data_IF_888233998528
#
_entry.id   IF_888233998528
#
_cell.length_a   1.000
_cell.length_b   1.000
_cell.length_c   1.000
_cell.angle_alpha   90.00
_cell.angle_beta   90.00
_cell.angle_gamma   90.00
#
_symmetry.space_group_name_H-M   'P 1'
#
loop_
_entity.id
_entity.type
_entity.pdbx_description
1 polymer ?
#
# COMPACT_ATOMS: atom_id res chain seq x y z
N UNK A 1 7.87 57.99 -20.65
CA UNK A 1 8.44 57.37 -21.57
C UNK A 1 7.67 56.26 -22.16
N UNK A 2 6.93 55.41 -22.73
CA UNK A 2 7.20 54.22 -23.41
C UNK A 2 6.78 52.62 -22.45
N UNK A 3 5.59 52.46 -22.30
CA UNK A 3 4.70 51.55 -23.18
C UNK A 3 5.22 50.35 -23.60
N UNK A 4 5.34 48.58 -23.47
CA UNK A 4 5.01 48.07 -23.88
C UNK A 4 4.79 46.50 -23.26
N UNK A 5 3.20 46.08 -22.95
CA UNK A 5 2.24 45.44 -23.64
C UNK A 5 2.75 43.91 -23.72
N UNK A 6 2.18 42.99 -23.55
CA UNK A 6 1.51 42.33 -24.01
C UNK A 6 0.38 40.82 -22.61
N UNK A 7 -0.79 40.90 -22.89
CA UNK A 7 -1.83 39.73 -23.40
C UNK A 7 -1.69 38.51 -22.45
N UNK A 8 -2.53 37.68 -22.28
CA UNK A 8 -4.23 37.66 -22.52
C UNK A 8 -4.61 37.01 -21.42
N UNK A 9 -6.29 36.96 -21.20
CA UNK A 9 -7.19 37.49 -21.62
C UNK A 9 -8.46 36.50 -21.19
N UNK A 10 -8.98 37.44 -20.19
CA UNK A 10 -10.34 36.85 -19.35
C UNK A 10 -11.21 37.45 -20.50
N UNK A 11 -11.69 36.29 -21.11
CA UNK A 11 -13.00 36.26 -22.12
C UNK A 11 -14.30 36.18 -21.43
N UNK A 12 -15.55 36.77 -20.95
CA UNK A 12 -16.19 36.56 -19.96
C UNK A 12 -17.83 35.84 -20.99
N UNK A 13 -18.79 35.42 -19.86
CA UNK A 13 -19.72 34.92 -20.67
C UNK A 13 -21.00 36.24 -21.31
N UNK A 14 -21.63 35.35 -22.26
CA UNK A 14 -22.57 36.19 -23.33
C UNK A 14 -23.91 35.72 -23.50
N UNK A 15 -25.11 35.87 -22.90
CA UNK A 15 -26.38 35.34 -23.09
C UNK A 15 -27.04 36.78 -23.99
N UNK A 16 -27.58 36.30 -24.87
CA UNK A 16 -28.90 37.15 -25.62
C UNK A 16 -29.27 36.48 -27.00
N UNK A 17 -30.30 35.63 -26.84
CA UNK A 17 -32.00 35.52 -26.78
C UNK A 17 -32.31 36.32 -28.27
N UNK A 18 -32.86 35.28 -29.60
CA UNK A 18 -34.30 35.65 -30.28
C UNK A 18 -34.37 36.34 -31.41
N UNK A 19 -34.40 36.45 -32.15
CA UNK A 19 -35.94 36.65 -33.18
C UNK A 19 -35.49 37.05 -34.46
N UNK A 20 -35.26 36.35 -35.57
CA UNK A 20 -36.72 36.72 -36.97
C UNK A 20 -35.95 37.62 -38.12
N UNK A 21 -36.36 37.03 -39.25
CA UNK A 21 -35.79 37.08 -41.02
C UNK A 21 -34.78 36.54 -41.46
N UNK A 22 -34.83 35.77 -42.45
CA UNK A 22 -36.20 35.80 -43.60
C UNK A 22 -35.49 35.59 -45.03
N UNK A 23 -35.98 34.52 -45.48
CA UNK A 23 -36.14 34.27 -46.76
C UNK A 23 -34.37 34.72 -48.04
N UNK A 24 -33.78 33.75 -48.88
CA UNK A 24 -34.51 32.80 -49.47
C UNK A 24 -33.02 32.46 -50.04
N UNK A 25 -33.09 30.98 -50.30
CA UNK A 25 -32.50 30.00 -51.43
C UNK A 25 -32.63 28.33 -51.24
N UNK A 26 -33.44 27.63 -52.67
CA UNK A 26 -33.64 26.40 -52.46
C UNK A 26 -32.00 25.59 -52.56
N UNK A 27 -32.15 24.76 -51.74
CA UNK A 27 -31.39 23.33 -52.22
C UNK A 27 -31.67 21.88 -51.79
N UNK A 28 -32.70 20.80 -52.48
CA UNK A 28 -33.56 20.38 -51.80
C UNK A 28 -32.58 18.91 -51.33
N UNK A 29 -32.20 18.49 -50.13
CA UNK A 29 -31.68 17.80 -49.93
C UNK A 29 -32.86 16.94 -48.78
N UNK A 30 -32.97 15.86 -49.25
CA UNK A 30 -33.84 14.69 -48.48
C UNK A 30 -33.31 14.24 -46.99
N UNK A 31 -33.76 15.13 -46.01
CA UNK A 31 -33.01 14.47 -44.67
C UNK A 31 -34.38 13.65 -43.97
N UNK A 32 -33.48 12.06 -44.15
CA UNK A 32 -34.38 11.37 -43.34
C UNK A 32 -34.60 11.98 -41.85
N UNK A 33 -35.87 12.07 -41.64
CA UNK A 33 -36.58 12.58 -40.23
C UNK A 33 -35.74 11.52 -38.91
N UNK A 34 -34.53 12.43 -38.77
CA UNK A 34 -33.65 11.85 -37.22
C UNK A 34 -34.94 11.59 -36.24
N UNK A 35 -35.23 10.46 -35.59
CA UNK A 35 -36.21 10.17 -34.66
C UNK A 35 -35.94 11.07 -33.53
N UNK A 36 -36.95 11.36 -32.88
CA UNK A 36 -36.71 12.08 -31.74
C UNK A 36 -35.95 12.16 -30.83
N UNK A 37 -35.11 13.23 -30.79
CA UNK A 37 -33.87 12.98 -29.13
C UNK A 37 -33.99 12.71 -28.13
N UNK A 38 -34.91 13.54 -27.60
CA UNK A 38 -35.29 13.36 -26.35
C UNK A 38 -36.02 11.86 -25.78
N UNK A 39 -36.72 11.08 -27.21
CA UNK A 39 -36.89 9.87 -27.07
C UNK A 39 -35.84 8.97 -26.50
N UNK A 40 -35.13 8.89 -27.58
CA UNK A 40 -33.74 8.56 -28.06
C UNK A 40 -32.83 8.24 -26.57
N UNK A 41 -32.60 9.74 -25.62
CA UNK A 41 -32.15 10.17 -24.27
C UNK A 41 -32.86 9.74 -23.40
N UNK A 42 -34.28 9.67 -23.48
CA UNK A 42 -34.68 8.83 -22.32
C UNK A 42 -34.77 7.50 -21.98
N UNK A 43 -34.44 6.57 -23.71
CA UNK A 43 -34.10 5.51 -22.98
C UNK A 43 -32.93 5.10 -22.96
N UNK A 44 -31.88 5.95 -23.32
CA UNK A 44 -30.54 5.59 -22.74
C UNK A 44 -30.43 6.14 -21.61
N UNK A 45 -31.14 6.87 -20.63
CA UNK A 45 -31.32 7.03 -19.37
C UNK A 45 -32.01 5.89 -18.55
N UNK A 46 -32.97 5.42 -18.96
CA UNK A 46 -33.55 4.35 -18.31
C UNK A 46 -32.76 3.12 -17.94
N UNK A 47 -31.89 2.82 -19.42
CA UNK A 47 -31.10 1.41 -19.49
C UNK A 47 -30.26 1.53 -18.68
N UNK A 48 -29.45 2.59 -18.26
CA UNK A 48 -28.14 3.33 -17.42
C UNK A 48 -28.72 3.06 -15.93
N UNK A 49 -30.03 3.85 -15.61
CA UNK A 49 -30.33 3.39 -14.11
C UNK A 49 -30.84 2.17 -13.87
N UNK A 50 -31.52 1.23 -14.88
CA UNK A 50 -31.50 -0.48 -14.40
C UNK A 50 -29.96 -0.88 -14.40
N UNK A 51 -29.12 -0.58 -14.63
CA UNK A 51 -27.72 -0.66 -14.93
C UNK A 51 -26.66 -0.38 -13.75
N UNK A 52 -27.14 0.84 -13.27
CA UNK A 52 -26.89 1.25 -12.01
C UNK A 52 -27.79 0.12 -10.90
N UNK A 53 -28.96 -0.05 -10.86
CA UNK A 53 -29.37 -0.85 -9.38
C UNK A 53 -28.85 -2.11 -9.82
N UNK A 54 -28.65 -2.69 -10.87
CA UNK A 54 -28.45 -3.86 -10.74
C UNK A 54 -26.47 -4.36 -10.14
N UNK A 55 -25.90 -3.11 -10.81
CA UNK A 55 -24.13 -2.78 -10.04
C UNK A 55 -24.95 -2.90 -8.43
N UNK A 56 -25.42 -2.31 -7.72
CA UNK A 56 -25.77 -1.83 -6.57
C UNK A 56 -26.05 -3.15 -5.82
N UNK A 57 -26.90 -4.13 -6.12
CA UNK A 57 -27.70 -5.37 -5.90
C UNK A 57 -26.48 -6.42 -5.80
N UNK A 58 -25.28 -6.20 -7.41
CA UNK A 58 -24.36 -7.12 -7.13
C UNK A 58 -23.45 -6.83 -6.05
N UNK A 59 -22.96 -5.14 -5.56
CA UNK A 59 -22.07 -4.69 -4.40
C UNK A 59 -22.76 -5.00 -3.34
N UNK A 60 -23.91 -4.88 -3.34
CA UNK A 60 -24.44 -5.61 -1.77
C UNK A 60 -24.16 -7.10 -1.28
N UNK A 61 -24.26 -8.04 -2.61
CA UNK A 61 -24.69 -9.35 -1.91
C UNK A 61 -23.00 -9.62 -1.96
N UNK A 62 -21.95 -9.02 -2.89
CA UNK A 62 -20.44 -8.65 -2.38
C UNK A 62 -19.93 -8.53 -0.92
N UNK A 63 -20.81 -7.22 -0.55
CA UNK A 63 -20.42 -6.96 0.94
C UNK A 63 -20.91 -7.60 1.82
N UNK A 64 -22.34 -8.87 1.77
CA UNK A 64 -22.23 -9.88 2.20
C UNK A 64 -21.81 -11.02 2.31
N UNK A 65 -20.81 -11.47 1.55
CA UNK A 65 -20.19 -12.26 0.93
C UNK A 65 -19.09 -11.97 1.94
N UNK A 66 -18.19 -11.01 1.79
CA UNK A 66 -17.38 -10.42 2.49
C UNK A 66 -17.65 -10.47 3.91
N UNK A 67 -18.86 -9.94 4.30
CA UNK A 67 -19.02 -10.08 5.60
C UNK A 67 -19.06 -11.47 6.38
N UNK A 68 -19.42 -12.74 5.83
CA UNK A 68 -19.58 -13.97 6.21
C UNK A 68 -18.40 -14.58 5.79
N UNK A 69 -17.63 -14.07 5.22
CA UNK A 69 -15.90 -14.53 5.41
C UNK A 69 -14.64 -14.16 6.24
N UNK A 70 -15.68 -12.93 6.75
CA UNK A 70 -15.01 -12.47 7.62
C UNK A 70 -15.06 -12.85 9.29
N UNK A 71 -16.72 -12.99 9.49
CA UNK A 71 -17.36 -14.23 10.45
C UNK A 71 -16.53 -15.51 10.41
N UNK A 72 -16.81 -15.87 9.53
CA UNK A 72 -15.92 -17.33 9.36
C UNK A 72 -14.31 -17.41 9.72
N UNK A 73 -13.59 -16.30 9.04
CA UNK A 73 -11.96 -16.37 9.29
C UNK A 73 -12.30 -16.39 10.42
N UNK A 74 -12.79 -15.37 11.30
CA UNK A 74 -13.06 -15.50 13.08
C UNK A 74 -13.29 -16.36 13.92
N UNK A 75 -13.92 -17.04 13.47
CA UNK A 75 -14.11 -18.69 14.09
C UNK A 75 -13.53 -19.94 13.68
N UNK A 76 -12.48 -19.27 12.33
CA UNK A 76 -11.57 -20.53 11.80
C UNK A 76 -10.42 -20.23 12.57
N UNK A 77 -10.09 -18.63 13.24
CA UNK A 77 -9.34 -18.24 13.92
C UNK A 77 -9.56 -19.05 14.87
N UNK A 78 -8.90 -20.06 15.54
CA UNK A 78 -8.74 -20.15 17.18
C UNK A 78 -8.97 -18.86 18.29
N UNK A 79 -9.99 -18.41 18.72
CA UNK A 79 -9.72 -17.32 19.74
C UNK A 79 -8.58 -17.21 19.74
N UNK A 80 -7.80 -15.91 19.84
CA UNK A 80 -6.44 -15.30 19.93
C UNK A 80 -6.01 -16.05 21.48
N UNK A 81 -5.72 -16.92 22.22
CA UNK A 81 -5.30 -17.01 23.05
C UNK A 81 -3.73 -16.46 23.10
N UNK A 82 -3.57 -15.24 23.67
CA UNK A 82 -2.62 -14.34 23.63
C UNK A 82 -1.29 -15.61 24.30
N UNK A 83 -0.90 -16.12 23.37
CA UNK A 83 0.35 -17.18 22.98
C UNK A 83 1.60 -16.16 22.65
N UNK A 84 1.14 -14.90 22.77
CA UNK A 84 1.94 -14.07 21.75
C UNK A 84 3.58 -13.86 22.60
N UNK A 85 4.39 -14.47 21.62
CA UNK A 85 5.81 -14.75 22.55
C UNK A 85 6.19 -12.95 22.24
N UNK A 86 6.39 -13.08 23.69
CA UNK A 86 7.36 -11.65 24.20
C UNK A 86 8.70 -11.97 24.17
N UNK A 87 9.49 -11.24 23.00
CA UNK A 87 10.68 -11.09 23.31
C UNK A 87 11.00 -9.47 24.36
N UNK A 88 11.72 -10.03 25.53
CA UNK A 88 12.59 -8.73 26.15
C UNK A 88 13.66 -7.82 25.04
N UNK A 89 13.76 -8.69 24.26
CA UNK A 89 14.67 -8.04 23.17
C UNK A 89 14.43 -6.59 22.51
N UNK A 90 15.19 -5.40 22.85
CA UNK A 90 14.57 -3.86 22.77
C UNK A 90 15.99 -3.77 21.57
N UNK A 91 17.24 -4.15 21.04
CA UNK A 91 17.57 -3.62 19.81
C UNK A 91 17.83 -4.51 18.79
N UNK A 92 18.54 -4.20 17.75
CA UNK A 92 18.69 -5.00 16.46
C UNK A 92 19.64 -5.69 17.04
N UNK A 93 20.31 -5.43 17.74
CA UNK A 93 21.36 -6.66 17.98
C UNK A 93 20.93 -8.18 18.51
N UNK A 94 19.88 -7.64 19.68
CA UNK A 94 18.90 -8.79 20.49
C UNK A 94 18.30 -9.61 19.34
N UNK A 95 17.60 -8.97 18.44
CA UNK A 95 16.84 -9.44 17.40
C UNK A 95 17.48 -10.42 16.25
N UNK A 96 18.93 -9.71 15.92
CA UNK A 96 20.19 -10.42 15.06
C UNK A 96 20.32 -11.52 15.80
N UNK A 97 20.08 -11.77 16.74
CA UNK A 97 20.41 -13.16 18.04
C UNK A 97 19.64 -14.25 18.31
N UNK A 98 18.21 -14.52 17.49
CA UNK A 98 16.58 -14.87 17.94
C UNK A 98 17.50 -16.06 16.85
N UNK A 99 16.75 -16.80 17.22
CA UNK A 99 16.75 -18.21 16.60
C UNK A 99 14.86 -18.17 16.30
N UNK A 100 14.19 -18.59 15.52
CA UNK A 100 12.85 -19.25 15.14
C UNK A 100 13.16 -20.62 15.62
N UNK A 101 11.28 -20.56 16.53
CA UNK A 101 11.04 -21.84 17.64
C UNK A 101 10.09 -21.91 17.33
N UNK A 102 9.02 -21.72 16.65
CA UNK A 102 8.19 -21.93 15.68
C UNK A 102 6.62 -20.53 15.99
N UNK A 103 7.31 -19.74 16.14
CA UNK A 103 6.39 -18.47 16.24
C UNK A 103 6.87 -17.51 15.24
N UNK A 104 6.44 -16.79 14.02
CA UNK A 104 6.93 -16.37 12.81
C UNK A 104 6.66 -15.17 13.09
N UNK A 105 5.94 -14.39 13.72
CA UNK A 105 5.90 -12.84 14.23
C UNK A 105 5.76 -13.01 15.88
N UNK A 106 6.51 -12.28 16.74
CA UNK A 106 6.69 -12.32 18.09
C UNK A 106 6.56 -10.48 18.51
N UNK A 107 6.14 -10.11 19.93
CA UNK A 107 6.10 -8.73 19.84
C UNK A 107 7.08 -8.45 20.68
N UNK A 108 7.70 -7.32 20.17
CA UNK A 108 8.76 -6.47 20.60
C UNK A 108 8.58 -5.51 22.00
N UNK A 109 9.47 -4.99 22.53
CA UNK A 109 9.13 -4.02 23.90
C UNK A 109 7.64 -4.09 23.91
N UNK A 110 7.15 -4.98 24.07
CA UNK A 110 5.36 -5.44 25.23
C UNK A 110 4.49 -4.02 24.04
N UNK A 111 5.11 -4.23 22.82
CA UNK A 111 4.17 -4.10 21.44
C UNK A 111 4.44 -2.36 21.47
N UNK A 112 5.53 -1.78 22.15
CA UNK A 112 5.81 -0.26 22.83
C UNK A 112 6.27 0.18 21.14
N UNK A 113 6.17 0.93 20.53
CA UNK A 113 7.29 1.68 19.25
C UNK A 113 7.91 2.64 19.62
N UNK A 114 8.02 2.94 21.05
CA UNK A 114 9.25 3.84 21.67
C UNK A 114 9.75 4.47 20.50
N UNK A 115 8.62 5.58 19.97
CA UNK A 115 9.11 7.18 19.18
C UNK A 115 9.26 7.85 20.06
N UNK A 116 9.97 8.58 19.44
CA UNK A 116 10.47 10.11 20.49
C UNK A 116 9.38 10.93 19.80
N UNK A 117 9.06 12.48 20.93
CA UNK A 117 7.97 13.29 20.75
C UNK A 117 8.65 14.02 19.51
N UNK A 118 9.61 13.66 19.01
CA UNK A 118 10.25 14.59 17.46
C UNK A 118 10.02 13.71 16.30
N UNK A 119 10.15 12.14 16.98
CA UNK A 119 9.69 11.81 15.86
C UNK A 119 8.14 11.46 15.68
N UNK A 120 7.16 12.32 16.23
CA UNK A 120 5.57 12.06 16.63
C UNK A 120 5.35 12.94 15.85
N UNK A 121 6.46 14.19 15.27
CA UNK A 121 6.19 15.96 15.22
C UNK A 121 5.24 15.70 13.57
N UNK A 122 4.04 16.35 13.35
CA UNK A 122 3.91 16.53 11.96
C UNK A 122 3.93 17.98 11.20
N UNK A 123 5.05 18.87 12.52
CA UNK A 123 5.27 20.33 11.90
C UNK A 123 6.04 20.05 10.33
N UNK A 124 6.75 19.27 9.57
CA UNK A 124 7.66 19.50 8.52
C UNK A 124 6.45 18.58 7.58
N UNK A 125 4.69 18.32 7.68
CA UNK A 125 4.29 17.21 6.91
C UNK A 125 4.84 15.60 6.45
N UNK A 126 3.73 15.17 5.88
CA UNK A 126 4.21 13.76 5.45
C UNK A 126 5.52 13.69 4.72
N UNK A 127 6.65 12.25 5.00
CA UNK A 127 7.63 12.27 4.52
C UNK A 127 8.12 10.76 4.58
N UNK A 128 8.80 10.38 3.83
CA UNK A 128 9.33 9.00 3.98
C UNK A 128 11.06 9.12 3.13
N UNK A 129 12.00 8.48 4.00
CA UNK A 129 13.01 8.21 3.65
C UNK A 129 13.59 6.98 4.16
N UNK A 130 14.52 6.47 3.11
CA UNK A 130 15.32 5.41 2.93
C UNK A 130 16.71 5.08 2.91
N UNK A 131 17.44 4.56 3.87
CA UNK A 131 18.48 5.00 4.47
C UNK A 131 19.63 4.36 3.33
N UNK A 132 21.02 4.54 3.03
CA UNK A 132 21.61 4.37 2.17
C UNK A 132 22.00 3.17 2.38
N UNK A 133 22.07 1.92 1.43
CA UNK A 133 22.26 0.71 0.97
C UNK A 133 24.13 0.51 2.15
N UNK A 134 24.30 -0.53 2.98
CA UNK A 134 25.23 -0.59 3.65
C UNK A 134 26.45 -1.00 2.78
N UNK A 135 27.78 -1.61 3.70
CA UNK A 135 28.94 -1.82 3.00
C UNK A 135 29.00 -3.26 2.40
N UNK A 136 27.48 -4.28 2.44
CA UNK A 136 27.67 -5.10 1.32
C UNK A 136 26.50 -4.93 0.52
N UNK A 137 26.11 -3.92 0.30
CA UNK A 137 24.64 -3.26 -0.73
C UNK A 137 23.25 -4.11 0.10
N UNK A 138 23.14 -4.40 1.62
CA UNK A 138 22.02 -4.61 1.89
C UNK A 138 21.04 -3.14 2.39
N UNK A 139 20.06 -3.78 2.28
CA UNK A 139 18.87 -2.27 2.94
C UNK A 139 19.17 -2.14 4.25
N UNK A 140 19.08 -0.95 4.81
CA UNK A 140 19.32 -0.84 5.91
C UNK A 140 17.34 0.22 6.32
N UNK A 141 17.74 1.26 6.97
CA UNK A 141 16.39 1.82 7.53
C UNK A 141 15.71 1.87 6.97
N UNK A 142 14.14 1.88 6.66
CA UNK A 142 13.02 2.98 5.88
C UNK A 142 12.33 3.58 6.92
N UNK A 143 12.15 4.77 6.93
CA UNK A 143 11.52 5.45 8.12
C UNK A 143 10.36 6.42 6.95
N UNK A 144 8.98 6.74 7.92
CA UNK A 144 8.00 7.70 7.26
C UNK A 144 7.38 7.67 8.62
N UNK A 145 6.82 9.43 7.74
CA UNK A 145 5.71 10.04 8.77
C UNK A 145 4.75 10.02 7.47
N UNK A 146 3.81 9.10 7.50
CA UNK A 146 2.76 8.63 6.40
C UNK A 146 1.35 9.28 6.38
N UNK A 147 1.05 9.78 5.69
CA UNK A 147 -0.27 10.43 5.21
C UNK A 147 -0.93 10.20 4.12
N UNK A 148 -2.34 10.28 4.41
CA UNK A 148 -2.74 9.82 2.85
C UNK A 148 -2.26 10.85 1.54
N UNK A 149 -1.47 11.58 1.57
CA UNK A 149 -1.21 12.57 0.57
C UNK A 149 -0.09 12.03 -0.26
N UNK A 150 0.85 10.90 0.49
CA UNK A 150 1.66 9.96 0.07
C UNK A 150 1.14 9.05 -0.89
N UNK A 151 0.12 8.43 -0.60
CA UNK A 151 -0.41 7.01 -1.53
C UNK A 151 -0.46 7.44 -2.60
N UNK A 152 -0.32 6.26 -3.50
CA UNK A 152 -0.65 6.45 -5.28
C UNK A 152 -1.56 6.79 -5.74
N UNK A 153 -1.69 7.39 -6.58
CA UNK A 153 -2.97 7.18 -7.57
C UNK A 153 -2.33 6.48 -8.81
N UNK A 154 -1.31 6.21 -9.13
CA UNK A 154 -0.90 5.32 -10.01
C UNK A 154 -0.47 3.80 -10.03
N UNK A 155 -0.57 2.92 -11.01
CA UNK A 155 -0.97 1.98 -11.04
C UNK A 155 1.01 1.63 -10.68
N UNK A 156 0.90 0.31 -9.84
CA UNK A 156 2.04 -0.10 -9.41
C UNK A 156 3.02 -0.89 -10.73
N UNK A 157 3.65 -0.30 -11.03
CA UNK A 157 5.02 -1.33 -12.07
C UNK A 157 5.66 -2.47 -11.60
N UNK A 158 5.99 -3.33 -12.60
CA UNK A 158 6.98 -4.86 -11.94
C UNK A 158 8.03 -4.13 -11.72
N UNK A 159 8.54 -5.42 -10.51
CA UNK A 159 9.60 -4.94 -9.97
C UNK A 159 10.91 -5.90 -10.99
N UNK A 160 11.84 -5.29 -10.94
CA UNK A 160 13.23 -5.67 -11.43
C UNK A 160 14.56 -5.35 -10.77
N UNK A 161 14.46 -4.74 -9.62
CA UNK A 161 16.03 -4.95 -9.03
C UNK A 161 15.67 -6.48 -7.81
N UNK A 162 16.69 -7.69 -7.91
CA UNK A 162 17.46 -8.04 -7.02
C UNK A 162 18.02 -7.86 -6.02
N UNK A 163 17.53 -8.07 -4.79
CA UNK A 163 18.37 -7.36 -3.66
C UNK A 163 19.15 -8.37 -3.31
N UNK A 164 20.50 -8.24 -2.22
CA UNK A 164 21.19 -9.28 -1.41
C UNK A 164 20.45 -10.64 -1.63
N UNK A 165 20.95 -12.05 -1.72
CA UNK A 165 20.91 -12.65 -1.77
C UNK A 165 19.96 -13.60 -2.31
N UNK A 166 19.75 -13.16 -3.38
CA UNK A 166 18.38 -13.33 -4.53
C UNK A 166 18.68 -14.80 -5.06
N UNK A 167 18.13 -16.03 -4.35
CA UNK A 167 18.47 -16.88 -5.14
C UNK A 167 16.61 -17.65 -5.04
N UNK A 168 16.36 -17.29 -5.94
CA UNK A 168 14.61 -18.04 -5.98
C UNK A 168 14.31 -19.03 -6.78
N UNK A 169 13.57 -19.81 -6.29
CA UNK A 169 13.07 -20.93 -7.07
C UNK A 169 11.47 -20.72 -6.78
N UNK A 170 10.70 -21.69 -7.45
CA UNK A 170 9.21 -22.17 -7.31
C UNK A 170 9.53 -23.58 -6.55
N UNK A 171 7.91 -23.16 -5.37
CA UNK A 171 7.42 -24.04 -4.17
C UNK A 171 6.86 -24.44 -4.96
N UNK A 172 5.80 -25.38 -4.15
CA UNK A 172 4.13 -25.87 -3.74
C UNK A 172 3.33 -24.77 -3.92
N UNK A 173 3.45 -23.62 -3.30
CA UNK A 173 2.53 -22.32 -2.70
C UNK A 173 3.29 -21.15 -3.39
N UNK A 174 3.78 -21.39 -4.76
CA UNK A 174 4.50 -20.22 -5.51
C UNK A 174 6.01 -20.10 -5.78
N UNK A 175 6.61 -18.22 -5.59
CA UNK A 175 7.92 -18.24 -5.39
C UNK A 175 9.11 -18.41 -4.15
N UNK A 176 9.74 -19.03 -3.74
CA UNK A 176 10.16 -19.07 -2.30
C UNK A 176 9.97 -17.23 -2.30
N UNK A 177 11.14 -16.63 -2.77
CA UNK A 177 11.05 -15.01 -1.75
C UNK A 177 10.56 -14.02 -2.98
N UNK A 178 10.09 -13.19 -2.04
CA UNK A 178 9.17 -11.61 -3.00
C UNK A 178 10.94 -10.97 -2.74
N UNK A 179 10.47 -9.56 -3.87
CA UNK A 179 11.33 -8.71 -3.97
C UNK A 179 10.42 -7.20 -2.78
N UNK A 180 10.45 -7.82 -1.55
CA UNK A 180 9.82 -7.74 -0.81
C UNK A 180 10.14 -6.34 -0.09
N UNK A 181 9.01 -4.71 0.08
CA UNK A 181 9.13 -3.46 0.12
C UNK A 181 9.11 -3.66 1.71
N UNK A 182 10.38 -2.68 1.98
CA UNK A 182 10.09 -2.11 3.52
C UNK A 182 9.11 -1.37 4.00
N UNK A 183 8.75 -0.28 3.53
CA UNK A 183 7.47 0.46 3.02
C UNK A 183 6.70 -0.03 1.98
N UNK A 184 5.66 -0.71 1.70
CA UNK A 184 4.63 -0.94 1.05
C UNK A 184 3.97 0.24 -0.27
N UNK A 185 4.22 -0.24 -1.39
CA UNK A 185 3.97 0.71 -2.44
C UNK A 185 2.84 1.24 -2.20
N UNK A 186 1.96 1.06 -1.41
CA UNK A 186 0.81 1.65 -1.35
C UNK A 186 0.33 2.41 -0.71
N UNK A 187 1.61 2.48 0.54
CA UNK A 187 1.79 3.60 1.46
C UNK A 187 2.19 5.09 0.86
N UNK A 188 3.65 4.82 0.07
CA UNK A 188 4.06 5.97 -0.37
C UNK A 188 4.39 5.75 -2.09
N UNK A 189 4.22 5.34 -2.91
CA UNK A 189 4.08 5.13 -4.63
C UNK A 189 6.20 4.85 -4.66
N UNK A 190 6.57 4.15 -3.44
CA UNK A 190 7.75 3.71 -3.86
C UNK A 190 8.19 2.57 -4.55
N UNK A 191 8.51 2.34 -5.91
CA UNK A 191 8.51 0.72 -6.26
C UNK A 191 9.83 0.55 -6.51
N UNK A 192 10.73 0.62 -7.49
CA UNK A 192 12.19 -0.08 -7.56
C UNK A 192 12.82 0.80 -7.35
N UNK A 193 12.64 1.07 -5.88
CA UNK A 193 13.96 1.85 -5.35
C UNK A 193 14.50 0.70 -4.39
N UNK A 194 16.09 0.38 -5.16
CA UNK A 194 17.40 -0.41 -4.50
C UNK A 194 17.20 -0.36 -2.55
N UNK A 195 17.17 0.99 -2.18
CA UNK A 195 17.08 1.16 -0.49
C UNK A 195 15.70 0.87 0.03
N UNK A 196 14.86 0.25 -0.86
CA UNK A 196 12.78 -0.08 -0.34
C UNK A 196 12.94 -1.71 -0.68
N UNK A 197 13.46 -2.80 -1.23
CA UNK A 197 13.76 -4.03 -1.66
C UNK A 197 14.60 -4.41 -0.77
N UNK A 198 14.27 -5.61 -0.42
CA UNK A 198 14.69 -7.14 0.37
C UNK A 198 14.52 -8.31 -0.15
N UNK A 199 15.15 -9.52 0.10
CA UNK A 199 15.19 -10.58 -0.38
C UNK A 199 14.09 -11.10 0.82
N UNK A 200 12.67 -11.06 0.90
CA UNK A 200 11.78 -11.69 1.76
C UNK A 200 11.18 -12.15 1.38
N UNK A 201 11.21 -14.15 2.47
CA UNK A 201 10.06 -15.24 2.07
C UNK A 201 8.49 -14.65 1.92
N UNK A 202 7.79 -15.73 1.10
CA UNK A 202 6.52 -16.07 0.67
C UNK A 202 5.74 -15.20 1.66
N UNK A 203 6.02 -16.32 2.73
CA UNK A 203 5.22 -15.52 4.19
C UNK A 203 5.35 -14.44 5.02
N UNK A 204 6.87 -14.06 4.93
CA UNK A 204 6.89 -12.27 5.51
C UNK A 204 6.58 -11.91 5.28
N UNK A 205 6.70 -11.64 3.91
CA UNK A 205 6.42 -10.76 2.70
C UNK A 205 4.29 -10.94 2.77
N UNK A 206 3.78 -11.67 2.80
CA UNK A 206 2.15 -12.09 2.59
C UNK A 206 2.07 -13.29 3.00
N UNK A 207 1.15 -12.93 4.55
CA UNK A 207 0.46 -12.51 5.13
C UNK A 207 1.06 -11.25 5.93
N UNK A 208 2.09 -11.78 6.71
CA UNK A 208 2.57 -10.84 7.91
C UNK A 208 2.87 -9.70 7.59
N UNK A 209 3.84 -9.16 6.95
CA UNK A 209 3.99 -7.66 6.70
C UNK A 209 2.62 -6.60 6.07
N UNK A 210 2.05 -7.93 5.37
CA UNK A 210 0.92 -7.13 4.49
C UNK A 210 -0.24 -6.79 5.60
N UNK A 211 -0.45 -8.00 6.66
CA UNK A 211 -1.16 -7.54 7.46
C UNK A 211 -1.29 -6.04 8.36
N UNK A 212 -0.34 -5.79 9.10
CA UNK A 212 0.17 -4.48 9.38
C UNK A 212 -0.11 -3.37 8.50
N UNK A 213 0.63 -3.66 7.38
CA UNK A 213 0.35 -2.26 6.40
C UNK A 213 -0.92 -1.80 5.53
N UNK A 214 -1.89 -2.88 5.36
CA UNK A 214 -3.47 -2.78 5.75
C UNK A 214 -3.79 -2.55 6.69
N UNK A 215 -3.49 -2.66 8.04
CA UNK A 215 -4.42 -1.47 9.24
C UNK A 215 -3.66 -0.16 8.61
N UNK A 216 -2.76 -0.03 8.63
CA UNK A 216 -2.31 1.07 8.52
C UNK A 216 -2.85 2.38 7.42
N UNK A 217 -2.80 1.67 5.97
CA UNK A 217 -3.66 2.08 5.37
C UNK A 217 -5.26 2.05 5.02
N UNK A 218 -5.97 1.22 5.68
CA UNK A 218 -6.85 1.75 6.46
C UNK A 218 -7.09 2.99 7.25
N UNK A 219 -6.26 2.94 8.30
CA UNK A 219 -6.39 4.03 9.00
C UNK A 219 -6.11 5.33 8.23
N UNK A 220 -4.94 5.35 7.28
CA UNK A 220 -4.53 6.49 6.84
C UNK A 220 -6.03 7.19 5.62
N UNK A 221 -6.58 6.19 5.15
CA UNK A 221 -7.47 6.54 4.19
C UNK A 221 -8.92 7.05 4.78
N UNK A 222 -9.15 7.21 6.23
CA UNK A 222 -10.61 7.62 7.23
C UNK A 222 -10.31 9.12 7.01
N UNK A 223 -8.79 9.93 7.54
CA UNK A 223 -8.82 11.00 7.16
C UNK A 223 -7.19 11.99 6.30
N UNK A 224 -7.54 12.73 5.77
CA UNK A 224 -6.67 13.37 5.00
C UNK A 224 -5.30 14.04 6.47
N UNK A 225 -6.56 14.33 7.54
CA UNK A 225 -5.50 14.91 8.42
C UNK A 225 -4.77 13.76 9.32
N UNK A 226 -4.83 12.36 9.35
CA UNK A 226 -4.39 10.73 9.74
C UNK A 226 -2.88 11.04 9.45
N UNK A 227 -2.27 10.80 10.22
CA UNK A 227 -0.58 10.66 10.30
C UNK A 227 -0.12 9.43 10.77
N UNK A 228 0.55 8.42 10.50
CA UNK A 228 1.40 7.41 11.13
C UNK A 228 2.68 7.53 11.14
N UNK A 229 3.45 7.57 12.12
CA UNK A 229 4.65 7.19 12.53
C UNK A 229 5.15 6.02 12.17
N UNK A 230 6.09 5.59 11.22
CA UNK A 230 6.06 4.29 11.03
C UNK A 230 7.75 4.11 9.84
N UNK A 231 8.23 3.03 11.06
CA UNK A 231 9.73 2.21 10.70
C UNK A 231 9.59 0.99 10.60
N UNK A 232 10.13 0.43 9.34
CA UNK A 232 10.89 -0.92 9.01
C UNK A 232 12.26 -1.46 9.36
N UNK A 233 12.51 -2.13 9.60
CA UNK A 233 14.16 -2.22 9.96
C UNK A 233 14.11 -3.78 9.59
N UNK A 234 15.26 -4.31 8.77
CA UNK A 234 15.77 -5.30 8.50
C UNK A 234 16.94 -6.16 9.48
N UNK A 235 16.61 -6.69 9.85
CA UNK A 235 17.61 -7.64 10.96
C UNK A 235 18.77 -8.59 10.12
N UNK A 236 19.97 -8.31 10.30
CA UNK A 236 20.85 -9.17 9.67
C UNK A 236 21.91 -9.46 11.09
N UNK A 237 22.40 -11.18 10.64
CA UNK A 237 23.53 -11.15 11.70
C UNK A 237 24.65 -11.53 10.87
N UNK A 238 25.77 -10.87 11.60
CA UNK A 238 27.02 -10.65 11.02
C UNK A 238 26.73 -10.04 9.71
N UNK A 239 27.40 -10.90 8.29
CA UNK A 239 27.63 -10.56 7.49
C UNK A 239 26.95 -11.33 6.22
N UNK A 240 25.51 -11.50 6.63
CA UNK A 240 24.72 -12.47 6.31
C UNK A 240 24.03 -11.66 5.24
N UNK A 241 23.64 -12.13 3.76
CA UNK A 241 23.19 -11.18 2.66
C UNK A 241 21.48 -11.24 2.76
N UNK A 242 20.91 -11.80 3.46
CA UNK A 242 19.43 -12.54 3.79
C UNK A 242 19.23 -11.90 5.33
N UNK A 243 18.20 -10.69 5.69
CA UNK A 243 18.03 -10.68 6.59
C UNK A 243 17.37 -11.98 7.32
N UNK A 244 17.57 -11.94 8.65
CA UNK A 244 16.49 -12.96 9.71
C UNK A 244 15.41 -12.42 9.75
N UNK A 245 15.10 -11.30 9.48
CA UNK A 245 13.62 -10.67 10.20
C UNK A 245 13.75 -9.32 9.70
N UNK A 246 12.22 -8.54 9.71
CA UNK A 246 12.43 -7.63 9.90
C UNK A 246 11.38 -6.97 11.17
N UNK A 247 11.54 -5.84 11.87
CA UNK A 247 10.81 -4.99 13.05
C UNK A 247 10.60 -4.38 12.02
N UNK A 248 9.21 -4.16 12.78
CA UNK A 248 8.10 -2.94 12.23
C UNK A 248 7.50 -2.42 13.43
N UNK A 249 7.36 -0.71 13.40
CA UNK A 249 7.18 -0.26 14.04
C UNK A 249 6.58 0.78 14.01
N UNK A 250 5.06 1.16 14.46
CA UNK A 250 3.87 2.06 14.11
C UNK A 250 3.36 2.31 15.11
N UNK A 251 2.75 3.64 14.97
CA UNK A 251 2.37 4.92 15.87
C UNK A 251 1.73 5.59 14.95
N UNK A 252 0.05 5.82 15.50
CA UNK A 252 -0.66 6.56 14.74
C UNK A 252 -0.54 8.23 15.37
N UNK A 253 -0.82 9.16 15.13
CA UNK A 253 -0.52 10.09 16.17
C UNK A 253 -1.69 10.79 16.56
N UNK A 254 -2.32 10.87 17.70
CA UNK A 254 -3.02 11.68 18.45
C UNK A 254 -4.15 10.62 18.92
N UNK A 255 -4.28 9.34 18.31
CA UNK A 255 -5.45 8.29 19.06
C UNK A 255 -4.95 6.83 19.05
N UNK A 256 -3.59 6.73 18.58
CA UNK A 256 -3.08 4.99 18.77
C UNK A 256 -3.57 4.38 18.01
N UNK A 257 -4.76 4.44 17.68
CA UNK A 257 -5.75 3.53 16.58
C UNK A 257 -4.55 2.80 15.84
N UNK A 258 -3.13 2.69 15.22
CA UNK A 258 -2.42 2.40 15.36
C UNK A 258 -1.21 2.20 16.09
N UNK A 259 -0.73 0.73 16.80
CA UNK A 259 0.02 1.17 17.45
C UNK A 259 0.54 -0.07 17.45
N UNK A 260 2.22 -0.35 17.14
CA UNK A 260 2.65 -1.73 17.29
C UNK A 260 3.99 -1.76 17.61
N UNK A 261 4.92 -2.60 18.21
CA UNK A 261 6.40 -3.44 17.78
C UNK A 261 6.21 -4.21 17.69
N UNK A 262 6.77 -4.96 16.29
CA UNK A 262 6.51 -6.51 16.22
C UNK A 262 8.03 -7.00 15.08
N UNK A 263 8.37 -8.25 15.48
CA UNK A 263 9.26 -8.74 14.78
C UNK A 263 8.83 -9.90 14.08
N UNK A 264 8.96 -9.68 12.56
CA UNK A 264 8.84 -11.14 11.77
C UNK A 264 9.90 -11.63 11.09
N UNK A 265 10.54 -13.36 11.51
CA UNK A 265 11.39 -13.82 10.84
C UNK A 265 11.00 -14.00 9.77
N UNK A 266 12.27 -13.87 8.62
CA UNK A 266 12.23 -14.04 7.28
C UNK A 266 12.35 -15.97 6.89
N UNK A 267 11.68 -16.30 7.56
CA UNK A 267 11.46 -17.69 7.49
C UNK A 267 10.26 -18.47 6.18
N UNK A 268 10.71 -19.83 5.57
CA UNK A 268 9.28 -20.45 4.90
C UNK A 268 8.95 -21.61 5.51
N UNK A 269 7.74 -21.53 6.02
CA UNK A 269 7.51 -23.13 6.25
C UNK A 269 7.65 -24.44 5.04
N UNK A 270 8.44 -25.13 5.86
CA UNK A 270 9.15 -26.41 4.60
C UNK A 270 10.75 -26.29 3.64
N UNK A 271 10.89 -24.98 4.48
CA UNK A 271 12.43 -24.52 3.46
C UNK A 271 13.22 -24.42 4.64
N UNK A 272 14.92 -24.77 4.61
CA UNK A 272 15.64 -23.88 5.73
C UNK A 272 16.69 -22.95 4.41
N UNK A 273 16.36 -21.88 4.79
CA UNK A 273 17.01 -20.69 4.19
C UNK A 273 18.58 -20.64 5.13
N UNK A 274 19.59 -20.73 4.08
CA UNK A 274 20.97 -19.97 4.09
C UNK A 274 21.00 -18.77 3.90
N UNK A 275 20.94 -18.01 5.29
CA UNK A 275 21.15 -16.66 5.13
C UNK A 275 22.44 -16.01 4.61
N UNK A 276 23.57 -16.54 4.45
CA UNK A 276 24.30 -16.37 4.66
C UNK A 276 24.80 -15.83 2.86
N UNK A 277 24.08 -16.72 1.57
CA UNK A 277 23.96 -16.13 0.61
C UNK A 277 22.25 -16.33 -0.28
N UNK A 278 21.69 -16.85 0.68
CA UNK A 278 19.76 -16.86 0.00
C UNK A 278 19.64 -17.87 -0.67
N UNK A 279 20.60 -19.08 -0.83
CA UNK A 279 20.40 -20.59 -1.23
C UNK A 279 19.65 -20.93 -0.28
N UNK A 280 18.91 -22.45 -0.29
CA UNK A 280 17.35 -22.84 0.32
C UNK A 280 17.73 -24.35 0.09
N UNK A 281 17.23 -25.08 0.90
CA UNK A 281 16.72 -26.42 1.17
C UNK A 281 15.58 -26.55 1.29
N UNK A 282 14.84 -27.93 1.03
CA UNK A 282 13.84 -28.33 1.29
C UNK A 282 13.18 -28.87 2.57
N UNK A 283 13.14 -28.61 3.56
CA UNK A 283 12.64 -29.91 4.50
C UNK A 283 11.93 -31.28 4.04
#
# INVERSE_FOLDING_TARGET
MRKNKLLQLFMPLAVVVLLLGGCSTTNSRSVKSAGDPVASQTKANKKTQSAISSLDSELTEKRKEITDLKAKLAKTQPAASESSTSAAATTASDLANLDYTGQQEIIVNKNNPAFTDADLSTAKGAWATYSDLDGQNRVTDANALLNKSLMPTAKREPLTWNPTGWHNKKTAHGWLYNRSHLIGYQLTGENNNPKNLMTGTQTLNTPLMLAHEMDIAYYLKQSTSHYVRYEVKPIFRGNELVARGVQMRAQSIGDNQVYFNVYIFNIEPGYTINYADGTSTKN
#
